data_IF_625348696029
#
_entry.id   IF_625348696029
#
_cell.length_a   1.000
_cell.length_b   1.000
_cell.length_c   1.000
_cell.angle_alpha   90.00
_cell.angle_beta   90.00
_cell.angle_gamma   90.00
#
_symmetry.space_group_name_H-M   'P 1'
#
loop_
_entity.id
_entity.type
_entity.pdbx_description
1 polymer ?
#
# COMPACT_ATOMS: atom_id res chain seq x y z
N UNK A 1 -19.85 14.88 -3.14
CA UNK A 1 -19.88 14.13 -2.25
C UNK A 1 -18.58 12.68 -1.86
N UNK A 2 -18.15 12.59 -0.60
CA UNK A 2 -17.25 11.77 -1.16
C UNK A 2 -17.57 11.01 0.44
N UNK A 3 -17.40 9.82 0.73
CA UNK A 3 -17.67 8.68 1.56
C UNK A 3 -15.96 9.03 2.08
N UNK A 4 -16.34 9.10 3.82
CA UNK A 4 -15.03 9.55 4.42
C UNK A 4 -15.03 7.85 5.17
N UNK A 5 -13.76 7.48 5.22
CA UNK A 5 -13.80 5.80 5.91
C UNK A 5 -13.25 6.32 7.13
N UNK A 6 -13.44 6.01 8.52
CA UNK A 6 -12.86 6.52 10.21
C UNK A 6 -11.50 5.87 9.91
N UNK A 7 -10.40 6.65 10.65
CA UNK A 7 -9.10 5.93 10.80
C UNK A 7 -9.57 4.55 11.59
N UNK A 8 -7.88 3.72 10.86
CA UNK A 8 -7.94 2.40 11.11
C UNK A 8 -9.19 1.13 9.89
N UNK A 9 -9.99 2.36 9.48
CA UNK A 9 -11.18 1.36 9.03
C UNK A 9 -10.51 1.17 7.57
N UNK A 10 -11.44 0.40 7.12
CA UNK A 10 -10.82 -0.37 5.65
C UNK A 10 -12.13 -0.56 4.41
N UNK A 11 -11.83 -0.01 3.27
CA UNK A 11 -13.10 -1.15 2.73
C UNK A 11 -12.79 -1.74 1.41
N UNK A 12 -13.26 -2.89 1.53
CA UNK A 12 -13.42 -4.22 0.45
C UNK A 12 -13.85 -3.71 -0.75
N UNK A 13 -13.52 -3.80 -1.88
CA UNK A 13 -13.83 -3.94 -3.39
C UNK A 13 -13.23 -5.23 -4.39
N UNK A 14 -14.16 -5.86 -5.21
CA UNK A 14 -13.34 -6.91 -5.56
C UNK A 14 -12.94 -7.86 -4.54
N UNK A 15 -12.99 -8.58 -3.52
CA UNK A 15 -12.49 -8.89 -2.97
C UNK A 15 -11.10 -7.98 -2.31
N UNK A 16 -10.53 -7.38 -2.60
CA UNK A 16 -9.33 -6.65 -1.75
C UNK A 16 -9.67 -5.67 -1.16
N UNK A 17 -8.68 -5.45 -0.14
CA UNK A 17 -8.78 -4.89 1.46
C UNK A 17 -7.86 -3.59 0.81
N UNK A 18 -8.52 -2.22 0.98
CA UNK A 18 -7.73 -0.75 1.24
C UNK A 18 -8.15 -0.48 1.81
N UNK A 19 -6.80 0.14 2.78
CA UNK A 19 -6.57 0.91 3.69
C UNK A 19 -5.54 1.22 4.18
N UNK A 20 -5.23 2.38 5.06
CA UNK A 20 -4.02 3.09 4.67
C UNK A 20 -2.80 2.67 5.14
N UNK A 21 -2.74 1.53 6.33
CA UNK A 21 -1.73 1.02 6.52
C UNK A 21 -0.68 1.10 7.83
N UNK A 22 -1.47 1.85 8.66
CA UNK A 22 -1.05 2.33 9.74
C UNK A 22 -2.04 1.40 11.09
N UNK A 23 -2.51 0.05 10.78
CA UNK A 23 -3.11 -0.67 11.77
C UNK A 23 -2.43 -1.88 11.28
N UNK A 24 -2.42 -2.67 12.24
CA UNK A 24 -1.69 -4.20 11.83
C UNK A 24 -0.34 -4.01 11.62
N UNK A 25 -0.20 -5.05 11.07
CA UNK A 25 1.93 -5.31 10.87
C UNK A 25 2.43 -4.61 10.24
N UNK A 26 3.67 -4.20 10.86
CA UNK A 26 4.86 -2.87 10.30
C UNK A 26 5.94 -3.31 9.37
N UNK A 27 6.44 -2.76 8.79
CA UNK A 27 7.94 -3.17 8.03
C UNK A 27 7.75 -3.44 6.97
N UNK A 28 8.63 -3.29 6.16
CA UNK A 28 8.98 -3.33 4.53
C UNK A 28 7.42 -4.29 3.95
N UNK A 29 7.36 -5.89 4.32
CA UNK A 29 6.21 -6.70 4.03
C UNK A 29 4.98 -6.76 4.71
N UNK A 30 4.55 -4.96 4.84
CA UNK A 30 3.69 -4.92 6.07
C UNK A 30 2.21 -5.12 5.27
N UNK A 31 1.93 -4.97 3.47
CA UNK A 31 1.43 -5.10 2.97
C UNK A 31 0.98 -6.55 2.58
N UNK A 32 1.86 -7.63 2.69
CA UNK A 32 2.27 -8.93 2.45
C UNK A 32 1.94 -9.60 3.66
N UNK A 33 2.14 -9.53 4.81
CA UNK A 33 1.64 -9.64 5.94
C UNK A 33 0.11 -9.51 6.63
N UNK A 34 -0.04 -8.15 6.17
CA UNK A 34 -1.07 -7.88 6.56
C UNK A 34 -2.40 -9.01 5.14
N UNK A 35 -1.97 -9.02 4.15
CA UNK A 35 -3.22 -9.55 3.45
C UNK A 35 -3.08 -11.35 3.90
N UNK A 36 -2.14 -11.91 4.62
CA UNK A 36 -2.08 -13.38 4.95
C UNK A 36 -2.90 -13.28 6.35
N UNK A 37 -2.62 -11.94 7.26
CA UNK A 37 -3.47 -12.26 8.49
C UNK A 37 -5.06 -11.73 8.26
N UNK A 38 -5.24 -11.22 7.24
CA UNK A 38 -6.96 -11.08 6.63
C UNK A 38 -7.13 -11.76 5.75
N UNK A 39 -6.45 -13.21 5.42
CA UNK A 39 -6.84 -14.08 4.47
C UNK A 39 -7.64 -13.43 3.16
N UNK A 40 -7.54 -12.24 2.90
CA UNK A 40 -7.48 -11.45 1.68
C UNK A 40 -6.26 -10.82 1.09
N UNK A 41 -6.24 -10.08 -0.56
CA UNK A 41 -5.21 -9.36 -0.88
C UNK A 41 -6.18 -7.90 0.36
N UNK A 42 -4.67 -6.90 0.12
CA UNK A 42 -4.44 -5.86 0.65
C UNK A 42 -3.65 -5.35 -0.33
N UNK A 43 -4.16 -3.76 -0.34
CA UNK A 43 -3.70 -2.60 -0.87
C UNK A 43 -3.75 -1.28 0.42
N UNK A 44 -2.17 -1.17 0.36
CA UNK A 44 -1.87 0.26 1.56
C UNK A 44 -1.36 0.95 1.32
N UNK A 45 -1.13 1.91 2.04
CA UNK A 45 0.18 3.21 1.85
C UNK A 45 0.84 3.10 3.07
N UNK A 46 1.13 4.43 3.45
CA UNK A 46 1.56 4.90 4.91
C UNK A 46 3.24 4.75 5.23
N UNK A 47 3.64 3.89 4.37
CA UNK A 47 4.74 3.47 4.37
C UNK A 47 5.12 4.32 3.24
N UNK A 48 5.86 5.48 3.19
CA UNK A 48 6.66 6.12 2.25
C UNK A 48 7.54 6.01 1.11
N UNK A 49 8.37 4.84 2.02
CA UNK A 49 9.63 4.56 1.64
C UNK A 49 9.28 3.54 0.88
N UNK A 50 8.22 3.12 0.88
CA UNK A 50 7.96 1.25 0.41
C UNK A 50 7.01 1.22 -0.28
N UNK A 51 7.23 0.34 -1.57
CA UNK A 51 6.15 0.64 -2.45
C UNK A 51 6.63 -0.99 -3.05
N UNK A 52 5.48 -1.99 -3.63
CA UNK A 52 6.01 -3.12 -4.65
C UNK A 52 4.62 -4.10 -4.05
N UNK A 53 4.78 -5.15 -4.67
CA UNK A 53 3.51 -6.35 -4.88
C UNK A 53 4.33 -7.34 -4.34
N UNK A 54 3.45 -8.46 -3.33
CA UNK A 54 4.33 -9.63 -3.03
C UNK A 54 2.80 -10.71 -2.99
N UNK A 55 2.89 -11.58 -4.14
CA UNK A 55 2.03 -12.66 -3.96
C UNK A 55 2.26 -13.64 -2.84
N UNK A 56 1.56 -14.58 -2.51
CA UNK A 56 1.41 -15.16 -1.31
C UNK A 56 -0.21 -16.16 -2.33
N UNK A 57 0.29 -17.59 -2.25
CA UNK A 57 -0.69 -18.79 -2.76
C UNK A 57 -0.43 -20.18 -1.81
N UNK A 58 -1.64 -20.53 -1.46
CA UNK A 58 -1.87 -21.95 -1.03
C UNK A 58 -2.63 -22.98 -2.20
N UNK A 59 -2.77 -23.82 -1.46
CA UNK A 59 -4.38 -24.73 -2.37
C UNK A 59 -5.56 -24.43 -2.41
N UNK A 60 -5.79 -22.85 -2.13
CA UNK A 60 -7.15 -22.83 -2.12
C UNK A 60 -7.06 -21.18 -2.50
N UNK A 61 -6.19 -20.31 -2.12
CA UNK A 61 -6.05 -19.05 -2.34
C UNK A 61 -4.64 -18.48 -3.14
N UNK A 62 -4.98 -17.41 -3.50
CA UNK A 62 -4.21 -16.65 -4.13
C UNK A 62 -4.62 -15.33 -3.70
N UNK A 63 -3.36 -14.42 -2.81
CA UNK A 63 -3.44 -13.38 -2.42
C UNK A 63 -2.13 -12.41 -2.94
N UNK A 64 -2.69 -10.67 -2.69
CA UNK A 64 -1.55 -9.83 -2.64
C UNK A 64 -1.28 -9.58 -1.51
N UNK A 65 -0.31 -8.47 -1.16
CA UNK A 65 -0.07 -7.62 -0.44
C UNK A 65 0.63 -6.39 -1.48
N UNK A 66 0.02 -5.35 -1.78
CA UNK A 66 0.49 -3.64 -2.30
C UNK A 66 0.90 -2.49 -1.75
N UNK A 67 1.92 -2.52 -1.38
CA UNK A 67 2.58 -1.05 -0.57
C UNK A 67 2.39 -0.06 -2.17
N UNK A 68 1.78 0.86 -1.59
CA UNK A 68 1.70 2.11 -3.26
C UNK A 68 2.41 3.48 -2.81
N UNK A 69 3.74 3.07 -1.65
CA UNK A 69 4.31 4.75 -1.36
C UNK A 69 3.77 5.90 -1.43
N UNK A 70 3.98 6.59 -1.69
CA UNK A 70 2.78 7.80 -1.59
C UNK A 70 2.33 9.02 -2.86
N UNK A 71 1.86 9.66 -2.64
CA UNK A 71 1.83 10.77 -3.30
C UNK A 71 2.34 12.34 -3.41
N UNK A 72 3.47 12.07 -2.15
CA UNK A 72 4.07 13.25 -1.76
C UNK A 72 5.44 13.35 -2.42
N UNK A 73 5.78 15.18 -3.00
CA UNK A 73 6.97 15.09 -3.90
C UNK A 73 7.86 15.52 -2.73
N UNK A 74 8.81 14.61 -2.17
CA UNK A 74 9.82 15.37 -1.30
C UNK A 74 10.59 16.45 -1.37
N UNK A 75 10.63 16.90 -2.85
CA UNK A 75 11.52 18.18 -2.95
C UNK A 75 10.58 18.99 -2.06
N UNK A 76 9.31 19.06 -2.48
CA UNK A 76 8.24 20.48 -1.49
C UNK A 76 8.91 20.53 -0.24
N UNK A 77 8.96 21.74 -0.03
CA UNK A 77 9.87 22.36 1.13
C UNK A 77 8.62 21.77 2.87
N UNK A 78 7.60 21.65 2.54
CA UNK A 78 6.80 21.31 3.44
C UNK A 78 7.13 19.58 4.21
N UNK A 79 8.01 19.14 3.13
CA UNK A 79 8.69 17.34 3.58
C UNK A 79 10.07 18.04 3.99
N UNK A 80 10.68 19.24 4.13
CA UNK A 80 11.83 18.99 4.34
C UNK A 80 12.60 18.32 5.36
N UNK A 81 11.76 18.02 6.55
CA UNK A 81 12.08 16.94 7.85
C UNK A 81 12.65 16.32 7.43
N UNK A 82 11.97 15.83 6.25
CA UNK A 82 12.62 13.84 5.57
C UNK A 82 13.88 13.75 4.44
N UNK A 83 14.48 15.07 4.66
CA UNK A 83 16.07 15.48 4.01
C UNK A 83 17.13 14.41 4.52
N UNK A 84 17.00 14.92 5.87
CA UNK A 84 18.16 14.01 6.36
C UNK A 84 17.78 12.26 6.87
N UNK A 85 16.97 11.90 5.79
CA UNK A 85 16.93 10.57 6.26
C UNK A 85 17.50 9.97 5.07
N UNK A 86 18.23 9.01 4.56
CA UNK A 86 18.77 7.61 3.97
C UNK A 86 17.56 6.94 3.26
N UNK A 87 16.38 6.58 3.57
CA UNK A 87 15.40 6.54 2.79
C UNK A 87 14.31 8.02 2.47
N UNK A 88 13.47 7.53 1.24
CA UNK A 88 13.05 8.84 0.43
C UNK A 88 11.62 8.12 -0.08
N UNK A 89 10.60 9.14 -0.07
CA UNK A 89 9.59 8.62 -1.07
C UNK A 89 9.67 8.33 -2.03
N UNK A 90 8.55 7.04 -2.04
CA UNK A 90 8.31 6.31 -3.26
C UNK A 90 7.17 6.70 -4.05
N UNK A 91 7.02 7.40 -4.81
CA UNK A 91 6.15 8.39 -5.30
C UNK A 91 5.16 7.77 -6.16
N UNK A 92 3.99 7.45 -6.58
CA UNK A 92 3.54 6.44 -7.77
C UNK A 92 2.35 5.82 -7.28
N UNK A 93 1.45 5.44 -8.04
CA UNK A 93 0.42 4.46 -7.84
C UNK A 93 0.14 2.96 -7.93
N UNK A 94 -1.37 1.87 -7.71
CA UNK A 94 -1.20 1.10 -7.44
C UNK A 94 -2.69 1.21 -8.14
N UNK A 95 -2.61 -0.44 -9.29
CA UNK A 95 -3.65 -0.59 -9.86
C UNK A 95 -3.22 -2.13 -9.72
N UNK A 96 -5.18 -2.35 -9.51
CA UNK A 96 -5.88 -3.77 -9.41
C UNK A 96 -6.55 -3.87 -10.75
N UNK A 97 -6.44 -4.89 -11.11
CA UNK A 97 -7.31 -5.68 -12.10
C UNK A 97 -8.22 -6.83 -11.68
N UNK A 98 -9.52 -6.45 -11.65
CA UNK A 98 -10.26 -7.60 -11.94
C UNK A 98 -9.96 -8.14 -10.10
N UNK A 99 -9.84 -7.91 -9.32
CA UNK A 99 -9.12 -7.86 -7.93
C UNK A 99 -8.31 -8.97 -7.45
N UNK A 100 -7.49 -8.97 -8.89
CA UNK A 100 -6.57 -10.40 -8.94
C UNK A 100 -5.40 -9.96 -8.86
N UNK A 101 -5.29 -9.13 -10.10
CA UNK A 101 -3.27 -8.69 -10.56
C UNK A 101 -3.41 -7.67 -9.86
N UNK A 102 -1.97 -7.10 -8.97
CA UNK A 102 -1.64 -5.67 -8.90
C UNK A 102 -0.40 -5.48 -9.47
N UNK A 103 -0.36 -3.97 -9.62
CA UNK A 103 0.70 -3.55 -10.50
C UNK A 103 0.89 -1.92 -9.72
N UNK A 104 1.98 -1.70 -9.33
CA UNK A 104 2.90 -1.03 -8.72
C UNK A 104 3.38 -0.27 -10.04
N UNK A 105 2.97 1.37 -9.94
CA UNK A 105 3.62 2.06 -10.89
C UNK A 105 4.28 3.34 -10.41
N UNK A 106 6.00 3.62 -10.32
CA UNK A 106 6.40 4.29 -10.13
C UNK A 106 6.16 5.73 -10.53
N UNK A 107 6.00 6.81 -10.27
CA UNK A 107 6.34 8.09 -10.82
C UNK A 107 7.67 8.53 -11.14
N UNK A 108 8.56 9.04 -11.91
CA UNK A 108 9.59 9.66 -12.41
C UNK A 108 9.51 11.37 -11.86
N UNK A 109 10.26 11.30 -10.74
CA UNK A 109 10.26 12.85 -10.78
C UNK A 109 11.81 13.34 -11.12
#
# INVERSE_FOLDING_TARGET
NWDVIPRFGSVEIDGVMYQHGDRGLGGAMAASRNAKAEYCSVVQGHLHAQAGVVYNANQRICTFGMQVGCGVDHRVEAMAYGKKYNQKPIVGCGVVLNGKTAIFEPMPL
#
